data_IF_354825244446
#
_entry.id   IF_354825244446
#
_cell.length_a   1.000
_cell.length_b   1.000
_cell.length_c   1.000
_cell.angle_alpha   90.00
_cell.angle_beta   90.00
_cell.angle_gamma   90.00
#
_symmetry.space_group_name_H-M   'P 1'
#
loop_
_entity.id
_entity.type
_entity.pdbx_description
1 polymer ?
#
# COMPACT_ATOMS: atom_id res chain seq x y z
N UNK A 1 5.42 -15.67 -1.27
CA UNK A 1 6.72 -14.93 -1.07
C UNK A 1 6.99 -13.94 -1.60
N UNK A 2 7.36 -13.64 -3.02
CA UNK A 2 7.39 -12.70 -3.14
C UNK A 2 6.36 -11.28 -3.23
N UNK A 3 4.93 -11.62 -2.74
CA UNK A 3 4.30 -10.14 -2.72
C UNK A 3 4.35 -9.95 -1.05
N UNK A 4 5.13 -10.90 -0.24
CA UNK A 4 5.76 -10.55 1.62
C UNK A 4 6.61 -9.98 1.36
N UNK A 5 7.84 -10.26 0.26
CA UNK A 5 9.03 -9.07 0.40
C UNK A 5 8.78 -7.78 -0.23
N UNK A 6 7.66 -7.96 -1.39
CA UNK A 6 7.25 -6.27 -1.51
C UNK A 6 6.45 -6.07 -0.62
N UNK A 7 5.59 -6.27 -0.01
CA UNK A 7 5.57 -5.32 0.72
C UNK A 7 6.49 -4.77 1.99
N UNK A 8 7.07 -5.61 2.42
CA UNK A 8 8.14 -5.31 3.29
C UNK A 8 8.79 -4.34 2.99
N UNK A 9 9.34 -4.67 1.12
CA UNK A 9 10.38 -3.19 0.70
C UNK A 9 9.51 -2.08 0.75
N UNK A 10 8.11 -2.20 0.42
CA UNK A 10 7.16 -0.76 0.04
C UNK A 10 6.94 -0.28 1.38
N UNK A 11 7.41 -1.54 2.46
CA UNK A 11 7.43 -0.23 4.20
C UNK A 11 7.92 0.06 4.14
N UNK A 12 9.44 -0.69 4.24
CA UNK A 12 10.99 0.10 4.66
C UNK A 12 10.88 1.48 3.73
N UNK A 13 10.82 1.35 2.19
CA UNK A 13 11.05 2.55 1.76
C UNK A 13 10.02 3.60 2.18
N UNK A 14 8.69 3.58 2.65
CA UNK A 14 7.75 4.90 2.98
C UNK A 14 8.65 4.94 4.39
N UNK A 15 9.11 3.92 5.65
CA UNK A 15 9.49 4.69 6.54
C UNK A 15 10.54 5.36 6.39
N UNK A 16 11.58 5.23 5.54
CA UNK A 16 12.73 5.82 4.95
C UNK A 16 12.44 7.40 4.29
N UNK A 17 11.33 7.60 3.33
CA UNK A 17 11.13 8.51 2.50
C UNK A 17 10.29 9.45 3.84
N UNK A 18 9.83 8.82 4.31
CA UNK A 18 8.91 9.81 5.42
C UNK A 18 10.03 10.73 6.76
N UNK A 19 11.40 10.20 6.16
CA UNK A 19 12.20 10.95 6.98
C UNK A 19 13.00 11.91 5.98
N UNK A 20 13.13 11.61 4.91
CA UNK A 20 14.27 12.34 4.40
C UNK A 20 13.82 12.92 3.05
N UNK A 21 12.24 12.34 2.26
CA UNK A 21 11.91 12.64 0.88
C UNK A 21 11.00 14.04 1.46
N UNK A 22 11.75 15.12 0.65
CA UNK A 22 10.36 16.06 1.39
C UNK A 22 8.98 16.32 0.41
N UNK A 23 8.72 15.53 -1.01
CA UNK A 23 7.82 15.49 -0.97
C UNK A 23 6.58 14.00 -1.17
N UNK A 24 7.60 13.37 -0.34
CA UNK A 24 6.87 12.45 0.72
C UNK A 24 6.23 12.66 1.89
N UNK A 25 7.08 13.59 2.73
CA UNK A 25 6.99 14.29 3.72
C UNK A 25 5.70 14.74 4.00
N UNK A 26 5.66 15.87 2.37
CA UNK A 26 4.28 16.37 2.82
C UNK A 26 3.23 15.70 2.46
N UNK A 27 3.10 14.80 1.74
CA UNK A 27 2.06 13.91 1.60
C UNK A 27 1.75 12.95 3.10
N UNK A 28 2.67 12.94 3.99
CA UNK A 28 2.30 12.37 5.07
C UNK A 28 1.71 13.42 6.32
N UNK A 29 1.86 14.52 6.14
CA UNK A 29 1.88 15.60 6.93
C UNK A 29 0.66 15.38 7.40
N UNK A 30 0.59 15.50 8.55
CA UNK A 30 -0.86 16.16 8.98
C UNK A 30 -1.94 14.77 8.94
N UNK A 31 -1.86 13.65 8.14
CA UNK A 31 -2.31 12.73 8.17
C UNK A 31 -2.34 11.17 9.61
N UNK A 32 -3.36 11.13 9.87
CA UNK A 32 -3.68 9.40 10.45
C UNK A 32 -4.17 8.84 9.87
N UNK A 33 -4.18 7.91 9.40
CA UNK A 33 -5.19 6.70 8.78
C UNK A 33 -4.08 5.29 8.74
N UNK A 34 -4.97 3.84 8.10
CA UNK A 34 -4.01 3.23 8.16
C UNK A 34 -4.42 1.98 6.69
N UNK A 35 -3.63 1.72 6.25
CA UNK A 35 -3.82 1.45 4.83
C UNK A 35 -3.31 -0.20 4.98
N UNK A 36 -4.37 -1.21 5.15
CA UNK A 36 -3.71 -2.77 4.99
C UNK A 36 -4.14 -3.49 3.36
N UNK A 37 -3.06 -3.83 3.33
CA UNK A 37 -3.22 -5.14 1.97
C UNK A 37 -2.63 -6.59 2.33
N UNK A 38 -4.01 -7.06 2.12
CA UNK A 38 -3.95 -8.67 2.38
C UNK A 38 -4.78 -8.99 0.86
N UNK A 39 -4.50 -10.72 1.16
CA UNK A 39 -5.03 -11.60 0.27
C UNK A 39 -5.28 -12.65 0.25
N UNK A 40 -6.31 -13.16 -0.39
CA UNK A 40 -6.82 -14.84 -0.29
C UNK A 40 -6.19 -15.75 0.30
N UNK A 41 -4.31 -16.09 0.23
CA UNK A 41 -3.53 -16.93 0.48
C UNK A 41 -3.64 -16.25 1.98
N UNK A 42 -3.72 -15.42 2.74
CA UNK A 42 -3.88 -15.03 4.19
C UNK A 42 -2.49 -14.12 3.82
N UNK A 43 -1.74 -13.57 3.43
CA UNK A 43 -1.06 -12.42 3.65
C UNK A 43 -1.37 -10.95 3.80
N UNK A 44 -0.83 -10.40 4.94
CA UNK A 44 -1.38 -9.01 5.52
C UNK A 44 -0.71 -8.58 5.74
N UNK A 45 -0.49 -7.04 5.52
CA UNK A 45 0.52 -5.66 6.07
C UNK A 45 -0.24 -4.91 6.07
N UNK A 46 -0.17 -3.91 7.70
CA UNK A 46 -1.01 -2.89 7.75
C UNK A 46 0.47 -1.61 7.32
N UNK A 47 -0.05 -0.53 7.02
CA UNK A 47 0.76 0.16 7.08
C UNK A 47 0.01 1.73 7.52
N UNK A 48 0.31 2.38 8.72
CA UNK A 48 -0.01 3.13 9.48
C UNK A 48 0.39 4.50 9.99
N UNK A 49 -0.39 5.57 9.40
CA UNK A 49 0.82 6.71 9.20
C UNK A 49 0.18 7.53 10.18
N UNK A 50 1.20 8.43 10.97
CA UNK A 50 0.49 9.00 12.21
C UNK A 50 1.75 9.84 12.36
N UNK A 51 1.52 10.93 13.10
CA UNK A 51 2.37 11.72 13.23
C UNK A 51 3.92 12.08 12.58
N UNK A 52 3.35 12.16 11.51
CA UNK A 52 4.32 12.22 10.24
C UNK A 52 5.36 10.90 9.79
N UNK A 53 4.65 9.42 10.47
CA UNK A 53 5.75 8.52 10.62
C UNK A 53 4.77 7.18 9.81
N UNK A 54 5.13 6.45 9.71
CA UNK A 54 4.58 4.93 8.63
C UNK A 54 5.22 3.88 9.35
N UNK A 55 4.23 3.31 10.30
CA UNK A 55 4.68 2.21 11.46
C UNK A 55 4.09 0.90 10.24
N UNK A 56 4.42 -0.20 10.18
CA UNK A 56 4.17 -1.18 9.30
C UNK A 56 4.52 -2.44 10.04
N UNK A 57 3.63 -3.28 9.84
CA UNK A 57 3.35 -4.25 10.66
C UNK A 57 3.16 -5.86 9.79
N UNK A 58 3.64 -7.02 9.97
CA UNK A 58 3.36 -8.29 8.85
C UNK A 58 2.25 -8.59 9.47
N UNK A 59 0.96 -7.87 9.50
CA UNK A 59 -0.10 -8.73 10.22
C UNK A 59 -1.48 -7.89 10.01
N UNK A 60 -2.35 -8.65 10.29
CA UNK A 60 -3.52 -7.63 10.12
C UNK A 60 -4.20 -6.80 11.12
N UNK A 61 -4.56 -5.56 10.79
CA UNK A 61 -5.24 -4.51 11.57
C UNK A 61 -6.27 -4.55 12.09
N UNK A 62 -6.47 -4.25 13.24
CA UNK A 62 -8.15 -4.46 14.04
C UNK A 62 -9.13 -3.55 13.01
N UNK A 63 -8.76 -2.31 12.49
CA UNK A 63 -9.88 -1.46 12.49
C UNK A 63 -9.07 -0.60 10.86
N UNK A 64 -8.59 -1.26 10.17
CA UNK A 64 -7.97 -0.61 8.94
C UNK A 64 -8.59 0.70 8.49
N UNK A 65 -8.07 1.78 8.02
CA UNK A 65 -8.81 2.71 7.36
C UNK A 65 -9.36 2.73 6.21
N UNK A 66 -8.32 1.77 5.10
CA UNK A 66 -8.85 1.48 4.31
C UNK A 66 -8.21 -0.02 3.97
N UNK A 67 -8.81 -0.53 2.99
CA UNK A 67 -8.19 -2.06 2.62
C UNK A 67 -7.92 -2.32 1.12
N UNK A 68 -6.90 -2.86 0.90
CA UNK A 68 -6.86 -3.65 -0.47
C UNK A 68 -6.42 -4.98 -0.08
N UNK A 69 -7.58 -5.70 -0.82
CA UNK A 69 -7.60 -7.36 -0.40
C UNK A 69 -7.44 -7.78 -2.11
N UNK A 70 -6.44 -8.54 -2.15
CA UNK A 70 -6.15 -8.98 -3.45
C UNK A 70 -6.63 -10.80 -3.51
N UNK A 71 -6.83 -11.21 -5.13
CA UNK A 71 -7.59 -12.52 -4.88
C UNK A 71 -6.31 -13.11 -4.36
N UNK A 72 -5.24 -13.11 -5.16
CA UNK A 72 -3.69 -13.90 -4.48
C UNK A 72 -2.81 -13.78 -4.47
N UNK A 73 -1.46 -14.02 -4.07
CA UNK A 73 -0.22 -13.03 -4.06
C UNK A 73 0.49 -12.77 -5.47
N UNK A 74 0.08 -13.35 -6.42
CA UNK A 74 0.76 -13.14 -7.54
C UNK A 74 0.02 -12.20 -8.13
N UNK A 75 -1.13 -11.81 -8.19
CA UNK A 75 -2.17 -10.48 -8.24
C UNK A 75 -1.47 -9.32 -8.00
N UNK A 76 -1.27 -9.34 -6.05
CA UNK A 76 -0.92 -8.24 -5.90
C UNK A 76 0.49 -8.26 -6.03
N UNK A 77 1.09 -9.06 -6.14
CA UNK A 77 2.70 -8.71 -6.53
C UNK A 77 2.69 -7.75 -7.99
N UNK A 78 2.15 -8.66 -8.55
CA UNK A 78 1.91 -8.03 -10.07
C UNK A 78 1.51 -6.38 -10.34
N UNK A 79 0.50 -6.37 -9.55
CA UNK A 79 -0.38 -5.08 -9.77
C UNK A 79 0.46 -3.86 -9.12
N UNK A 80 0.95 -4.11 -7.84
CA UNK A 80 1.75 -3.26 -7.19
C UNK A 80 3.19 -2.81 -7.58
N UNK A 81 4.00 -4.16 -8.37
CA UNK A 81 5.26 -3.98 -8.88
C UNK A 81 5.25 -2.79 -10.07
N UNK A 82 3.93 -3.26 -10.94
CA UNK A 82 3.77 -2.27 -11.92
C UNK A 82 3.03 -0.79 -11.35
N UNK A 83 2.99 -0.29 -10.08
CA UNK A 83 2.59 0.79 -9.79
C UNK A 83 1.24 1.47 -10.55
N UNK A 84 0.81 0.98 -11.74
CA UNK A 84 0.17 1.75 -12.96
C UNK A 84 -1.84 1.59 -12.36
N UNK A 85 -1.87 2.58 -12.20
CA UNK A 85 -3.23 3.54 -11.85
C UNK A 85 -4.07 2.60 -12.68
N UNK A 86 -4.12 2.32 -13.85
CA UNK A 86 -5.21 2.11 -15.18
C UNK A 86 -5.10 0.57 -14.74
N UNK A 87 -4.07 -0.16 -14.38
CA UNK A 87 -3.81 -1.89 -14.82
C UNK A 87 -4.58 -2.30 -13.27
N UNK A 88 -4.18 -1.50 -11.85
CA UNK A 88 -5.01 -1.25 -10.87
C UNK A 88 -6.64 -1.45 -10.82
N UNK A 89 -7.26 -0.52 -11.90
CA UNK A 89 -8.87 -0.11 -11.97
C UNK A 89 -8.92 -1.43 -13.01
N UNK A 90 -8.72 -1.90 -13.62
CA UNK A 90 -8.88 -3.08 -14.27
C UNK A 90 -8.87 -3.82 -13.72
N UNK A 91 -8.29 -4.79 -12.63
CA UNK A 91 -8.41 -5.55 -11.93
C UNK A 91 -9.45 -5.51 -10.84
N UNK A 92 -9.86 -4.48 -10.39
CA UNK A 92 -10.64 -3.85 -9.68
C UNK A 92 -12.00 -4.32 -10.58
N UNK A 93 -12.32 -4.19 -11.25
CA UNK A 93 -13.52 -4.78 -12.46
C UNK A 93 -13.59 -5.80 -12.62
N UNK A 94 -12.34 -6.66 -13.22
CA UNK A 94 -12.33 -7.99 -12.53
C UNK A 94 -12.72 -8.49 -11.43
N UNK A 95 -12.54 -7.82 -10.12
CA UNK A 95 -12.52 -8.55 -8.96
C UNK A 95 -11.32 -9.09 -8.59
N UNK A 96 -10.31 -8.60 -9.38
CA UNK A 96 -9.38 -9.57 -8.94
C UNK A 96 -8.37 -8.71 -7.36
N UNK A 97 -9.08 -7.37 -7.30
CA UNK A 97 -8.47 -6.55 -6.11
C UNK A 97 -10.29 -6.04 -5.46
N UNK A 98 -10.19 -6.31 -4.37
CA UNK A 98 -11.26 -5.37 -3.90
C UNK A 98 -11.00 -4.37 -2.53
N UNK A 99 -11.23 -2.89 -2.87
CA UNK A 99 -11.20 -2.11 -1.92
C UNK A 99 -12.37 -1.59 -0.89
N UNK A 100 -11.93 -1.02 0.28
CA UNK A 100 -13.31 -1.13 1.31
C UNK A 100 -12.47 -0.40 1.69
N UNK A 101 -13.35 0.46 2.51
CA UNK A 101 -13.19 1.67 3.45
C UNK A 101 -13.23 2.67 2.80
N UNK A 102 -12.18 3.77 3.03
CA UNK A 102 -12.07 5.31 2.70
C UNK A 102 -11.14 5.26 1.24
N UNK A 103 -12.24 5.08 0.48
CA UNK A 103 -11.70 5.08 -1.33
C UNK A 103 -10.96 5.94 -1.24
N UNK A 104 -11.00 7.55 -0.90
CA UNK A 104 -9.90 8.41 -1.21
C UNK A 104 -8.18 8.60 -1.18
N UNK A 105 -8.36 7.12 0.00
CA UNK A 105 -7.23 6.61 -0.08
C UNK A 105 -6.08 5.65 -0.98
N UNK A 106 -7.13 5.31 -1.69
CA UNK A 106 -6.02 4.51 -2.63
C UNK A 106 -5.95 5.81 -3.72
N UNK A 107 -6.52 6.34 -3.78
CA UNK A 107 -5.94 7.50 -4.80
C UNK A 107 -4.40 8.17 -3.86
N UNK A 108 -4.11 8.67 -2.88
CA UNK A 108 -3.51 8.81 -2.09
C UNK A 108 -2.11 7.34 -2.25
N UNK A 109 -2.73 6.27 -2.47
CA UNK A 109 -1.30 5.29 -2.29
C UNK A 109 -0.54 5.12 -3.90
N UNK A 110 -2.24 5.56 -4.46
CA UNK A 110 -1.72 5.30 -5.82
C UNK A 110 -0.43 6.93 -6.48
N UNK A 111 -0.82 7.84 -5.56
CA UNK A 111 -0.24 9.07 -6.11
C UNK A 111 1.36 8.62 -5.33
N UNK A 112 1.76 7.83 -4.24
CA UNK A 112 3.28 7.83 -3.63
C UNK A 112 3.83 6.60 -4.34
N UNK A 113 3.01 5.78 -5.24
CA UNK A 113 3.60 4.75 -5.82
C UNK A 113 5.10 5.35 -6.31
N UNK A 114 4.82 6.07 -7.20
CA UNK A 114 5.98 6.08 -8.08
C UNK A 114 7.82 6.09 -6.92
N UNK A 115 6.96 6.85 -6.02
CA UNK A 115 8.51 6.82 -4.77
C UNK A 115 9.00 5.48 -4.79
N UNK A 116 7.99 4.21 -4.55
CA UNK A 116 8.22 3.18 -3.98
C UNK A 116 9.29 2.10 -5.16
N UNK A 117 9.29 2.86 -6.22
CA UNK A 117 9.98 1.76 -7.41
C UNK A 117 11.33 1.54 -6.83
N UNK A 118 12.03 0.19 -6.88
CA UNK A 118 13.58 -0.15 -6.46
C UNK A 118 14.64 0.60 -7.74
N UNK A 119 14.13 1.42 -8.32
CA UNK A 119 14.77 1.97 -8.92
C UNK A 119 14.16 3.77 -9.80
N UNK A 120 15.16 4.54 -10.71
CA UNK A 120 14.37 5.19 -11.23
C UNK A 120 13.95 5.47 -12.40
#
# INVERSE_FOLDING_TARGET
MKFKMLLWYIARRMELLARTHPEFIARVHGRDFTIQISSDEGTARFFHIHHNRVVSRNAAHKSPTMTMHFSDDATGFSLLSKASSESFMAAMQRGEVKVTGDFSLLMWFMSIAPFMRPYK
#
